data_IF_307956030880
#
_entry.id   IF_307956030880
#
_cell.length_a   1.000
_cell.length_b   1.000
_cell.length_c   1.000
_cell.angle_alpha   90.00
_cell.angle_beta   90.00
_cell.angle_gamma   90.00
#
_symmetry.space_group_name_H-M   'P 1'
#
loop_
_entity.id
_entity.type
_entity.pdbx_description
1 polymer ?
#
# COMPACT_ATOMS: atom_id res chain seq x y z
N UNK A 1 14.32 -40.66 -1.73
CA UNK A 1 13.87 -39.65 -0.92
C UNK A 1 14.04 -38.56 -1.36
N UNK A 2 14.80 -37.77 -1.73
CA UNK A 2 15.70 -36.60 -2.11
C UNK A 2 14.84 -35.74 -2.91
N UNK A 3 14.24 -36.67 -4.30
CA UNK A 3 13.60 -35.98 -5.11
C UNK A 3 11.83 -35.82 -5.16
N UNK A 4 11.85 -36.36 -4.23
CA UNK A 4 10.23 -36.27 -3.41
C UNK A 4 10.25 -35.15 -2.32
N UNK A 5 11.22 -34.69 -1.82
CA UNK A 5 11.37 -33.46 -1.07
C UNK A 5 11.51 -32.70 -1.82
N UNK A 6 12.97 -32.61 -3.05
CA UNK A 6 13.13 -30.88 -3.59
C UNK A 6 11.50 -30.91 -4.58
N UNK A 7 10.91 -31.59 -4.83
CA UNK A 7 9.79 -31.19 -5.89
C UNK A 7 8.51 -31.06 -4.76
N UNK A 8 8.57 -31.34 -3.50
CA UNK A 8 7.64 -30.14 -2.57
C UNK A 8 8.41 -29.25 -1.99
N UNK A 9 9.37 -28.80 -1.59
CA UNK A 9 10.27 -27.61 -1.11
C UNK A 9 10.70 -26.58 -2.22
N UNK A 10 10.65 -27.07 -3.49
CA UNK A 10 11.28 -26.42 -4.57
C UNK A 10 10.47 -25.98 -5.69
N UNK A 11 9.55 -27.24 -6.22
CA UNK A 11 9.15 -27.72 -7.29
C UNK A 11 7.30 -26.86 -6.80
N UNK A 12 6.97 -27.33 -5.59
CA UNK A 12 5.76 -26.75 -5.26
C UNK A 12 5.54 -25.47 -5.18
N UNK A 13 6.82 -24.51 -4.32
CA UNK A 13 6.73 -22.88 -4.27
C UNK A 13 6.92 -22.88 -5.77
N UNK A 14 7.86 -23.15 -6.67
CA UNK A 14 7.74 -22.54 -7.90
C UNK A 14 5.96 -22.15 -9.02
N UNK A 15 5.94 -23.61 -8.95
CA UNK A 15 4.49 -24.02 -9.76
C UNK A 15 2.97 -22.67 -9.10
N UNK A 16 3.14 -23.09 -7.27
CA UNK A 16 2.41 -21.82 -6.75
C UNK A 16 2.89 -20.69 -7.17
N UNK A 17 3.99 -20.38 -6.90
CA UNK A 17 4.22 -18.60 -7.46
C UNK A 17 3.94 -18.48 -9.17
N UNK A 18 4.19 -19.61 -10.01
CA UNK A 18 3.78 -19.27 -11.18
C UNK A 18 2.01 -19.10 -11.62
N UNK A 19 1.49 -20.04 -10.89
CA UNK A 19 0.02 -19.93 -10.79
C UNK A 19 -0.71 -18.79 -10.30
N UNK A 20 -0.12 -17.93 -8.92
CA UNK A 20 -0.37 -17.08 -8.36
C UNK A 20 -0.01 -15.78 -9.60
N UNK A 21 1.03 -15.70 -10.21
CA UNK A 21 1.14 -15.09 -11.19
C UNK A 21 0.34 -14.54 -12.31
N UNK A 22 -0.41 -15.57 -12.62
CA UNK A 22 -1.77 -15.82 -13.53
C UNK A 22 -3.13 -15.30 -12.94
N UNK A 23 -3.19 -15.50 -11.52
CA UNK A 23 -4.13 -15.37 -10.62
C UNK A 23 -4.41 -13.98 -10.67
N UNK A 24 -5.07 -13.09 -11.05
CA UNK A 24 -5.63 -12.06 -11.22
C UNK A 24 -4.84 -11.18 -12.52
N UNK A 25 -5.62 -9.60 -12.74
CA UNK A 25 -5.47 -9.00 -13.69
C UNK A 25 -4.67 -7.53 -12.88
N UNK A 26 -3.51 -7.83 -12.62
CA UNK A 26 -2.48 -7.25 -11.47
C UNK A 26 -1.72 -6.56 -12.77
N UNK A 27 -1.86 -5.17 -12.81
CA UNK A 27 -1.56 -4.56 -13.83
C UNK A 27 -0.13 -4.62 -13.66
N UNK A 28 1.01 -4.37 -15.22
CA UNK A 28 2.35 -5.20 -14.84
C UNK A 28 2.52 -3.29 -14.29
N UNK A 29 4.18 -3.39 -13.89
CA UNK A 29 4.68 -1.94 -13.29
C UNK A 29 4.87 -1.00 -14.52
N UNK A 30 5.18 -1.26 -15.55
CA UNK A 30 5.51 -0.52 -17.01
C UNK A 30 3.85 0.24 -17.15
N UNK A 31 2.76 -0.91 -16.32
CA UNK A 31 1.83 -0.21 -17.38
C UNK A 31 1.19 0.97 -16.06
N UNK A 32 2.24 0.83 -14.89
CA UNK A 32 1.38 2.22 -14.02
C UNK A 32 2.53 2.86 -14.76
N UNK A 33 3.80 3.14 -15.06
CA UNK A 33 4.29 4.09 -15.73
C UNK A 33 3.88 5.07 -16.43
N UNK A 34 3.16 3.93 -17.09
CA UNK A 34 2.57 4.70 -18.47
C UNK A 34 1.34 5.05 -18.32
N UNK A 35 0.52 4.34 -17.65
CA UNK A 35 -0.37 5.20 -17.14
C UNK A 35 -0.04 7.04 -16.62
N UNK A 36 0.34 6.50 -16.14
CA UNK A 36 0.98 8.05 -14.96
C UNK A 36 1.44 8.89 -15.90
N UNK A 37 2.32 8.59 -17.22
CA UNK A 37 2.41 9.63 -18.21
C UNK A 37 1.54 9.85 -18.98
N UNK A 38 0.98 9.23 -19.62
CA UNK A 38 -0.19 9.26 -19.88
C UNK A 38 -1.62 10.06 -19.13
N UNK A 39 -1.46 9.96 -18.04
CA UNK A 39 -2.38 11.10 -17.23
C UNK A 39 -1.63 12.47 -16.74
N UNK A 40 -0.63 12.71 -16.29
CA UNK A 40 0.29 13.69 -16.86
C UNK A 40 -0.05 14.46 -17.84
N UNK A 41 0.32 13.86 -18.78
CA UNK A 41 0.39 14.56 -20.67
C UNK A 41 -1.02 15.42 -20.78
N UNK A 42 -1.77 14.13 -20.16
CA UNK A 42 -3.58 14.91 -20.34
C UNK A 42 -4.24 16.24 -19.19
N UNK A 43 -3.22 16.28 -18.43
CA UNK A 43 -3.42 17.17 -16.87
C UNK A 43 -2.98 18.53 -17.79
N UNK A 44 -1.38 18.22 -18.49
CA UNK A 44 -0.41 19.14 -19.04
C UNK A 44 -1.30 19.99 -19.97
N UNK A 45 -2.38 19.07 -21.06
CA UNK A 45 -3.27 19.65 -21.60
C UNK A 45 -4.56 19.78 -21.56
N UNK A 46 -4.87 20.15 -20.49
CA UNK A 46 -6.15 20.16 -20.00
C UNK A 46 -6.44 21.32 -18.64
N UNK A 47 -5.05 21.51 -18.70
CA UNK A 47 -4.45 22.48 -17.56
C UNK A 47 -5.44 23.68 -17.04
N UNK A 48 -5.44 24.98 -18.09
CA UNK A 48 -5.64 25.64 -17.97
C UNK A 48 -7.60 25.77 -17.32
N UNK A 49 -8.33 24.53 -17.94
CA UNK A 49 -9.48 24.47 -17.84
C UNK A 49 -9.82 23.78 -16.62
N UNK A 50 -8.88 22.71 -15.68
CA UNK A 50 -8.54 22.11 -14.82
C UNK A 50 -9.30 23.60 -13.67
N UNK A 51 -7.90 24.33 -13.82
CA UNK A 51 -7.05 25.40 -13.13
C UNK A 51 -8.77 26.11 -12.70
N UNK A 52 -9.54 26.69 -14.27
CA UNK A 52 -10.56 27.16 -14.25
C UNK A 52 -12.29 26.55 -13.80
N UNK A 53 -11.98 25.38 -13.54
CA UNK A 53 -13.33 24.76 -13.23
C UNK A 53 -12.90 24.64 -11.55
N UNK A 54 -11.19 24.61 -10.86
CA UNK A 54 -11.19 24.60 -9.40
C UNK A 54 -11.54 25.49 -8.65
N UNK A 55 -11.00 26.88 -9.51
CA UNK A 55 -10.71 28.22 -8.98
C UNK A 55 -13.01 28.46 -8.72
N UNK A 56 -13.49 28.50 -9.96
CA UNK A 56 -15.47 28.49 -10.51
C UNK A 56 -15.76 28.00 -8.91
N UNK A 57 -15.55 26.62 -9.01
CA UNK A 57 -15.80 25.47 -7.47
C UNK A 57 -15.54 26.36 -6.35
N UNK A 58 -14.67 27.49 -6.25
CA UNK A 58 -14.49 27.47 -4.92
C UNK A 58 -14.96 29.44 -4.80
N UNK A 59 -15.63 29.79 -3.82
CA UNK A 59 -16.09 31.33 -3.46
C UNK A 59 -15.40 32.21 -3.40
N UNK A 60 -14.24 31.46 -2.39
CA UNK A 60 -12.64 32.40 -2.29
C UNK A 60 -12.03 32.64 -3.15
N UNK A 61 -12.40 31.81 -4.51
CA UNK A 61 -11.20 31.88 -5.30
C UNK A 61 -11.50 32.69 -6.94
N UNK A 62 -13.20 32.62 -6.71
CA UNK A 62 -13.96 32.82 -8.06
C UNK A 62 -13.04 34.68 -8.56
N UNK A 63 -13.16 34.89 -7.44
CA UNK A 63 -13.04 36.40 -7.96
C UNK A 63 -11.47 36.75 -8.27
N UNK A 64 -10.80 35.59 -8.23
CA UNK A 64 -9.16 35.72 -8.81
C UNK A 64 -9.03 34.99 -9.83
N UNK A 65 -9.61 35.14 -10.73
CA UNK A 65 -9.59 34.11 -12.24
C UNK A 65 -8.14 34.84 -13.00
N UNK A 66 -8.16 35.62 -12.90
CA UNK A 66 -7.40 36.81 -13.54
C UNK A 66 -5.94 36.03 -13.22
N UNK A 67 -6.07 36.00 -12.03
CA UNK A 67 -4.36 35.84 -11.49
C UNK A 67 -4.09 34.41 -11.72
N UNK A 68 -4.93 33.48 -12.34
CA UNK A 68 -4.53 32.13 -12.86
C UNK A 68 -3.38 31.49 -13.70
N UNK A 69 -3.21 32.81 -15.03
CA UNK A 69 -2.23 32.72 -15.67
C UNK A 69 -0.62 32.92 -15.12
N UNK A 70 -1.09 33.36 -13.80
CA UNK A 70 0.54 34.10 -13.03
C UNK A 70 0.75 33.20 -11.72
N UNK A 71 0.21 31.88 -11.37
CA UNK A 71 0.45 31.00 -10.74
C UNK A 71 1.96 30.73 -10.50
N UNK A 72 3.08 30.61 -9.77
CA UNK A 72 4.14 29.82 -9.24
C UNK A 72 3.91 28.24 -9.56
N UNK A 73 4.46 27.30 -10.09
CA UNK A 73 4.48 26.03 -10.49
C UNK A 73 3.93 25.73 -9.02
N UNK A 74 4.47 25.60 -7.81
CA UNK A 74 4.41 24.90 -6.46
C UNK A 74 2.55 24.83 -6.29
N UNK A 75 2.39 26.38 -6.61
CA UNK A 75 0.69 26.52 -6.38
C UNK A 75 0.14 25.77 -6.92
N UNK A 76 0.27 25.72 -8.29
CA UNK A 76 -0.44 24.95 -9.62
C UNK A 76 -0.50 23.76 -9.09
N UNK A 77 0.70 23.17 -8.36
CA UNK A 77 0.64 21.65 -8.43
C UNK A 77 -0.63 21.45 -7.33
N UNK A 78 -0.42 22.34 -6.13
CA UNK A 78 -2.05 21.75 -5.18
C UNK A 78 -3.16 21.46 -6.12
N UNK A 79 -3.47 21.94 -7.27
CA UNK A 79 -4.72 21.66 -8.33
C UNK A 79 -4.22 20.41 -8.61
N UNK A 80 -3.60 20.23 -9.51
CA UNK A 80 -3.23 19.50 -10.15
C UNK A 80 -3.02 17.67 -9.50
N UNK A 81 -2.40 18.16 -8.16
CA UNK A 81 -1.82 16.48 -7.83
C UNK A 81 -3.37 15.89 -7.96
N UNK A 82 -4.06 16.18 -6.69
CA UNK A 82 -5.18 15.73 -6.73
C UNK A 82 -6.03 14.69 -7.72
N UNK A 83 -5.91 15.29 -9.06
CA UNK A 83 -6.46 15.47 -11.01
C UNK A 83 -5.65 14.15 -10.39
N UNK A 84 -4.47 14.11 -10.88
CA UNK A 84 -3.29 12.84 -11.32
C UNK A 84 -4.10 11.61 -10.19
N UNK A 85 -3.93 11.98 -8.95
CA UNK A 85 -4.11 10.99 -7.73
C UNK A 85 -5.69 10.22 -8.36
N UNK A 86 -6.33 11.46 -8.65
CA UNK A 86 -7.84 10.58 -9.25
C UNK A 86 -7.77 9.48 -10.57
N UNK A 87 -7.05 9.93 -11.32
CA UNK A 87 -7.32 9.34 -12.69
C UNK A 87 -6.21 8.32 -12.69
N UNK A 88 -5.44 8.23 -11.59
CA UNK A 88 -5.19 6.83 -11.46
C UNK A 88 -5.22 6.00 -10.24
N UNK A 89 -6.37 6.06 -9.51
CA UNK A 89 -6.84 5.57 -8.15
C UNK A 89 -7.64 4.27 -8.67
N UNK A 90 -8.11 3.73 -10.23
CA UNK A 90 -8.82 2.93 -10.47
C UNK A 90 -7.65 2.08 -10.84
N UNK A 91 -6.32 1.85 -11.12
CA UNK A 91 -4.90 1.40 -11.55
C UNK A 91 -4.49 0.53 -9.81
N UNK A 92 -4.67 2.02 -9.29
CA UNK A 92 -4.44 1.20 -7.91
C UNK A 92 -4.77 0.37 -6.77
N UNK A 93 -6.50 0.56 -7.02
CA UNK A 93 -7.23 -0.25 -6.98
C UNK A 93 -7.39 -1.79 -7.40
N UNK A 94 -6.91 -1.91 -8.41
CA UNK A 94 -6.60 -3.26 -9.47
C UNK A 94 -5.42 -4.12 -8.94
N UNK A 95 -4.44 -2.96 -8.35
CA UNK A 95 -3.44 -3.72 -7.85
C UNK A 95 -3.71 -4.24 -6.48
N UNK A 96 -4.10 -3.34 -5.88
CA UNK A 96 -4.31 -3.72 -4.42
C UNK A 96 -5.25 -4.84 -4.54
N UNK A 97 -6.00 -4.95 -5.58
CA UNK A 97 -7.42 -6.46 -5.31
C UNK A 97 -6.16 -7.61 -5.69
N UNK A 98 -5.32 -7.48 -7.01
CA UNK A 98 -5.19 -8.31 -7.03
C UNK A 98 -3.63 -8.95 -6.00
N UNK A 99 -2.73 -7.85 -5.49
CA UNK A 99 -2.30 -7.82 -4.25
C UNK A 99 -2.34 -8.93 -3.19
N UNK A 100 -3.90 -8.57 -2.77
CA UNK A 100 -5.05 -9.53 -1.80
C UNK A 100 -5.44 -11.01 -2.21
N UNK A 101 -5.28 -10.87 -3.82
CA UNK A 101 -5.75 -12.46 -4.15
C UNK A 101 -4.62 -13.16 -3.75
N UNK A 102 -3.73 -12.94 -4.19
CA UNK A 102 -2.25 -13.56 -4.07
C UNK A 102 -2.02 -13.61 -2.38
N UNK A 103 -2.28 -12.92 -1.74
CA UNK A 103 -2.23 -12.90 -0.72
C UNK A 103 -2.80 -14.09 0.41
N UNK A 104 -3.47 -14.32 -0.19
CA UNK A 104 -5.06 -15.17 0.21
C UNK A 104 -4.44 -16.04 -0.23
N UNK A 105 -4.17 -16.36 -1.36
CA UNK A 105 -3.72 -17.47 -1.70
C UNK A 105 -2.65 -18.63 -1.35
N UNK A 106 -1.48 -17.30 -0.65
CA UNK A 106 -0.41 -17.70 -0.06
C UNK A 106 -0.78 -18.49 1.21
N UNK A 107 -1.54 -17.70 1.58
CA UNK A 107 -1.62 -18.22 3.40
C UNK A 107 -2.70 -19.51 3.08
N UNK A 108 -3.50 -19.88 2.06
CA UNK A 108 -3.80 -21.26 1.90
C UNK A 108 -2.77 -22.19 1.81
N UNK A 109 -1.85 -21.85 0.65
CA UNK A 109 -0.30 -22.52 0.14
C UNK A 109 0.22 -23.18 1.64
N UNK A 110 0.22 -22.38 2.68
CA UNK A 110 0.88 -22.71 3.89
C UNK A 110 0.43 -23.85 4.39
N UNK A 111 -0.93 -24.09 4.41
CA UNK A 111 -1.29 -25.32 5.18
C UNK A 111 -0.99 -26.88 4.40
N UNK A 112 -0.79 -26.58 2.79
CA UNK A 112 -0.50 -27.70 2.06
C UNK A 112 0.74 -27.91 1.91
N UNK A 113 1.81 -26.71 2.04
CA UNK A 113 3.32 -26.90 2.29
C UNK A 113 3.95 -26.18 3.84
N UNK A 114 3.72 -27.57 4.65
CA UNK A 114 4.03 -27.22 6.08
C UNK A 114 5.35 -25.89 6.41
N UNK A 115 6.69 -26.16 5.55
CA UNK A 115 7.73 -24.91 5.32
C UNK A 115 7.57 -23.41 5.51
N UNK A 116 6.05 -23.34 4.22
CA UNK A 116 5.89 -21.97 3.84
C UNK A 116 5.42 -21.43 4.86
N UNK A 117 4.48 -22.31 5.33
CA UNK A 117 3.35 -21.88 6.43
C UNK A 117 4.57 -21.68 8.09
N UNK A 118 5.41 -22.14 8.04
CA UNK A 118 5.90 -21.76 9.23
C UNK A 118 6.88 -20.71 9.21
N UNK A 119 7.54 -20.30 7.65
CA UNK A 119 7.88 -18.88 7.18
C UNK A 119 6.61 -17.83 7.52
N UNK A 120 5.96 -17.91 6.74
CA UNK A 120 4.92 -16.94 7.31
C UNK A 120 4.63 -16.72 8.85
N UNK A 121 4.41 -18.08 9.64
CA UNK A 121 3.88 -17.73 11.11
C UNK A 121 5.28 -16.88 11.51
N UNK A 122 6.47 -17.52 11.20
CA UNK A 122 7.87 -16.15 11.82
C UNK A 122 7.63 -15.13 10.97
N UNK A 123 7.33 -14.74 10.02
CA UNK A 123 7.75 -13.26 9.91
C UNK A 123 6.77 -13.19 10.39
N UNK A 124 5.24 -13.53 10.25
CA UNK A 124 4.27 -12.47 11.41
C UNK A 124 4.62 -12.16 12.80
N UNK A 125 5.29 -13.31 13.61
CA UNK A 125 5.91 -12.99 14.89
C UNK A 125 6.84 -12.45 14.96
N UNK A 126 7.72 -12.04 14.18
CA UNK A 126 8.87 -10.82 13.78
C UNK A 126 7.91 -10.02 13.47
N UNK A 127 6.88 -9.53 12.85
CA UNK A 127 6.41 -8.21 12.27
C UNK A 127 7.31 -7.99 11.34
N UNK A 128 7.07 -8.54 10.42
CA UNK A 128 8.17 -8.59 9.14
C UNK A 128 7.03 -9.03 8.08
N UNK A 129 5.69 -9.50 8.31
CA UNK A 129 4.78 -9.48 7.65
C UNK A 129 4.49 -8.30 6.63
N UNK A 130 3.72 -9.18 5.36
CA UNK A 130 3.42 -8.88 4.24
C UNK A 130 1.99 -7.30 5.04
N UNK A 131 0.93 -8.48 5.80
CA UNK A 131 0.30 -7.43 6.32
C UNK A 131 0.44 -6.08 7.09
N UNK A 132 1.57 -6.10 7.64
CA UNK A 132 2.05 -4.93 8.61
C UNK A 132 2.61 -4.06 7.82
N UNK A 133 3.45 -4.64 6.93
CA UNK A 133 3.70 -3.63 5.74
C UNK A 133 2.86 -3.14 4.74
N UNK A 134 1.63 -3.45 4.34
CA UNK A 134 0.32 -3.00 3.66
C UNK A 134 -0.31 -1.90 4.69
N UNK A 135 -0.21 -2.17 5.78
CA UNK A 135 -0.90 -1.86 7.17
C UNK A 135 -0.19 -0.07 7.19
N UNK A 136 1.07 0.04 7.14
CA UNK A 136 1.98 1.06 7.35
C UNK A 136 1.39 1.98 5.86
N UNK A 137 1.42 1.02 4.68
CA UNK A 137 2.08 2.31 3.21
C UNK A 137 -0.39 2.76 3.44
N UNK A 138 -0.52 1.98 3.79
CA UNK A 138 -1.75 2.78 3.87
C UNK A 138 -1.79 3.62 5.02
N UNK A 139 -1.68 3.53 6.17
CA UNK A 139 -1.49 4.72 7.05
C UNK A 139 -0.63 6.02 6.32
N UNK A 140 0.71 5.49 5.88
CA UNK A 140 1.49 6.88 5.33
C UNK A 140 0.81 7.74 3.99
N UNK A 141 0.03 7.07 3.16
CA UNK A 141 -0.89 7.65 2.06
C UNK A 141 -2.11 8.28 3.06
N UNK A 142 -2.59 8.23 3.68
CA UNK A 142 -3.35 8.44 5.00
C UNK A 142 -2.92 9.94 5.46
N UNK A 143 -2.08 10.11 5.99
CA UNK A 143 -1.10 10.87 6.66
C UNK A 143 -0.88 12.18 5.48
N UNK A 144 -0.45 11.79 4.15
CA UNK A 144 0.19 12.21 2.70
C UNK A 144 -1.38 13.12 2.53
N UNK A 145 -2.44 12.29 2.46
CA UNK A 145 -3.54 13.04 2.47
C UNK A 145 -3.75 14.62 3.16
N UNK A 146 -3.87 13.61 4.36
CA UNK A 146 -4.32 14.56 5.82
C UNK A 146 -3.40 15.88 5.85
N UNK A 147 -1.77 16.23 5.15
CA UNK A 147 -1.35 16.70 4.75
C UNK A 147 -1.33 17.89 3.51
N UNK A 148 -1.97 17.22 2.49
CA UNK A 148 -2.47 18.08 1.36
C UNK A 148 -3.64 18.32 1.43
N UNK A 149 -4.46 18.10 2.61
CA UNK A 149 -5.52 18.78 3.23
C UNK A 149 -5.61 19.72 4.10
N UNK A 150 -4.98 19.73 4.89
CA UNK A 150 -4.40 21.33 5.70
C UNK A 150 -3.25 21.91 4.82
N UNK A 151 -2.81 21.90 3.86
CA UNK A 151 -1.80 22.89 3.44
C UNK A 151 -2.27 23.09 2.16
N UNK A 152 -3.12 22.59 1.30
CA UNK A 152 -3.54 22.99 0.00
C UNK A 152 -4.76 24.09 0.34
N UNK A 153 -5.25 23.64 1.27
CA UNK A 153 -6.37 25.44 0.89
C UNK A 153 -5.54 26.75 1.62
N UNK A 154 -4.34 26.65 2.47
CA UNK A 154 -3.65 27.65 2.91
C UNK A 154 -2.77 28.43 2.05
N UNK A 155 -2.23 27.25 1.16
CA UNK A 155 -1.67 27.79 -0.02
C UNK A 155 -2.35 28.72 -1.23
N UNK A 156 -3.60 27.89 -1.10
CA UNK A 156 -4.84 28.58 -2.17
C UNK A 156 -5.39 29.44 -1.56
N UNK A 157 -5.59 29.95 -0.44
CA UNK A 157 -5.92 31.21 -0.04
C UNK A 157 -5.26 32.70 -0.49
N UNK A 158 -3.81 31.78 -0.58
CA UNK A 158 -3.03 33.45 -1.07
C UNK A 158 -3.05 33.72 -2.44
N UNK A 159 -3.62 33.16 -2.60
CA UNK A 159 -4.08 33.65 -4.53
C UNK A 159 -5.07 34.84 -3.81
N UNK A 160 -6.10 34.37 -3.27
CA UNK A 160 -6.74 36.13 -3.16
C UNK A 160 -6.58 36.96 -2.31
N UNK A 161 -5.67 36.31 -1.05
CA UNK A 161 -5.39 37.43 0.01
C UNK A 161 -4.04 36.98 0.90
N UNK A 162 -2.88 37.33 -0.18
CA UNK A 162 -1.32 37.25 0.11
C UNK A 162 -1.19 37.67 1.04
N UNK A 163 -0.32 37.02 1.57
CA UNK A 163 0.02 37.38 3.26
C UNK A 163 1.26 38.87 2.91
N UNK A 164 1.46 40.00 3.35
CA UNK A 164 2.44 40.74 3.06
C UNK A 164 3.71 40.41 2.85
N UNK A 165 4.79 40.58 2.31
CA UNK A 165 6.08 40.48 2.33
C UNK A 165 6.47 41.33 3.98
N UNK A 166 7.28 41.13 5.01
CA UNK A 166 8.22 41.65 5.75
C UNK A 166 8.79 42.47 4.88
N UNK A 167 9.12 42.61 4.28
CA UNK A 167 10.28 43.69 2.81
C UNK A 167 9.95 43.33 2.18
N UNK A 168 10.37 44.35 1.01
CA UNK A 168 10.34 44.12 -0.19
C UNK A 168 11.16 43.04 -1.14
N UNK A 169 12.13 43.22 -0.68
CA UNK A 169 13.29 42.57 -0.92
C UNK A 169 13.15 40.95 -0.44
N UNK A 170 12.26 40.73 0.17
CA UNK A 170 12.46 39.40 0.89
C UNK A 170 11.79 38.47 0.26
N UNK A 171 12.51 37.46 -0.38
CA UNK A 171 11.96 36.15 -0.82
C UNK A 171 10.90 35.30 0.02
N UNK A 172 11.47 35.54 1.52
CA UNK A 172 10.14 35.25 2.42
C UNK A 172 9.36 35.60 2.50
N UNK A 173 8.09 35.04 2.42
CA UNK A 173 6.82 35.73 3.03
C UNK A 173 6.60 35.33 4.58
N UNK A 174 6.44 35.68 5.91
CA UNK A 174 5.98 35.41 7.01
C UNK A 174 4.82 34.63 6.79
N UNK A 175 4.56 33.21 6.07
CA UNK A 175 3.64 32.78 5.81
C UNK A 175 2.78 31.84 6.93
N UNK A 176 3.76 31.56 7.51
CA UNK A 176 3.33 30.67 8.47
C UNK A 176 3.89 30.60 10.07
N UNK A 177 3.29 30.53 10.70
CA UNK A 177 3.26 30.68 12.32
C UNK A 177 2.82 29.58 13.32
N UNK A 178 1.95 28.72 12.22
CA UNK A 178 0.91 27.86 12.84
C UNK A 178 1.74 26.35 12.83
N UNK A 179 3.05 26.32 13.11
CA UNK A 179 3.90 25.31 13.36
C UNK A 179 3.45 23.89 13.83
N UNK A 180 2.77 24.42 15.17
CA UNK A 180 1.89 23.26 16.48
C UNK A 180 0.92 22.52 16.04
N UNK A 181 0.26 23.29 14.97
CA UNK A 181 -1.19 23.19 14.32
C UNK A 181 -0.57 21.56 12.95
N UNK A 182 0.46 21.53 12.83
CA UNK A 182 0.59 20.55 11.80
C UNK A 182 0.39 19.20 11.83
N UNK A 183 -0.53 18.50 11.30
CA UNK A 183 -0.80 17.42 11.66
C UNK A 183 0.86 16.27 11.69
N UNK A 184 0.72 15.70 12.84
CA UNK A 184 2.16 14.76 12.78
C UNK A 184 1.68 13.30 12.80
N UNK A 185 2.54 12.77 12.40
CA UNK A 185 2.19 11.06 11.91
C UNK A 185 2.07 10.62 13.26
N UNK A 186 0.97 9.71 13.52
CA UNK A 186 0.90 8.62 14.28
C UNK A 186 0.64 7.06 14.16
N UNK A 187 1.87 6.66 14.07
CA UNK A 187 1.77 5.02 13.80
C UNK A 187 0.97 4.58 14.49
N UNK A 188 0.01 3.96 14.56
CA UNK A 188 -0.85 3.01 15.12
C UNK A 188 -0.51 1.30 14.51
N UNK A 189 -0.13 0.77 15.52
CA UNK A 189 0.17 -0.41 15.15
C UNK A 189 -0.94 -1.63 15.64
N UNK A 190 -0.67 -2.72 14.87
CA UNK A 190 -1.98 -3.81 16.14
C UNK A 190 -1.01 -3.88 17.21
N UNK A 191 -1.96 -4.08 18.19
CA UNK A 191 -1.58 -5.24 19.85
C UNK A 191 -0.54 -5.97 19.65
N UNK A 192 0.47 -6.13 20.40
CA UNK A 192 1.12 -7.72 20.19
C UNK A 192 0.61 -8.76 19.89
N UNK A 193 -0.26 -9.55 20.71
CA UNK A 193 -1.08 -9.89 20.74
C UNK A 193 -2.10 -10.90 19.50
N UNK A 194 -2.09 -9.83 18.59
CA UNK A 194 -3.01 -10.05 16.91
C UNK A 194 -1.47 -10.82 16.29
N UNK A 195 -0.24 -10.66 16.87
CA UNK A 195 1.18 -11.64 15.76
C UNK A 195 0.80 -12.51 16.65
N UNK A 196 0.53 -13.00 17.68
CA UNK A 196 0.48 -14.18 18.31
C UNK A 196 -0.75 -14.81 18.12
N UNK A 197 -1.98 -14.15 17.96
CA UNK A 197 -3.22 -14.84 17.66
C UNK A 197 -3.45 -15.45 16.10
N UNK A 198 -2.61 -14.43 15.14
CA UNK A 198 -2.12 -14.65 13.50
C UNK A 198 -1.62 -15.82 13.02
N UNK A 199 -0.38 -16.56 14.21
CA UNK A 199 0.46 -18.10 14.36
C UNK A 199 -0.25 -18.83 14.62
N UNK A 200 -1.30 -18.44 15.50
CA UNK A 200 -2.09 -19.41 16.19
C UNK A 200 -2.35 -20.48 15.04
N UNK A 201 -3.24 -20.42 14.43
CA UNK A 201 -3.58 -21.40 13.65
C UNK A 201 -2.89 -22.42 12.98
N UNK A 202 -1.35 -21.75 12.19
CA UNK A 202 -0.70 -22.34 11.48
C UNK A 202 0.25 -23.62 12.41
N UNK A 203 0.35 -22.81 13.90
CA UNK A 203 0.86 -23.69 15.05
C UNK A 203 0.26 -24.89 15.06
N UNK A 204 -1.00 -24.97 15.23
CA UNK A 204 -2.38 -25.79 15.88
C UNK A 204 -2.53 -26.67 14.50
N UNK A 205 -2.11 -25.77 13.16
CA UNK A 205 -2.60 -27.31 11.95
C UNK A 205 -0.60 -27.89 11.76
N UNK A 206 0.40 -27.42 12.55
CA UNK A 206 1.59 -27.86 12.54
C UNK A 206 1.86 -29.04 13.58
N UNK A 207 1.29 -28.85 14.25
CA UNK A 207 1.24 -30.31 16.34
C UNK A 207 0.24 -31.14 15.52
N UNK A 208 -1.46 -30.73 14.73
CA UNK A 208 -2.23 -31.57 14.75
C UNK A 208 -1.03 -32.52 13.60
N UNK A 209 -0.59 -32.38 12.45
CA UNK A 209 0.19 -32.69 11.26
C UNK A 209 0.87 -33.48 12.13
N UNK A 210 1.95 -32.94 13.15
CA UNK A 210 2.84 -34.12 13.84
C UNK A 210 2.36 -35.32 14.59
N UNK A 211 1.34 -34.64 15.33
CA UNK A 211 0.44 -35.82 15.79
C UNK A 211 0.11 -37.30 14.94
N UNK A 212 -0.58 -36.78 13.78
CA UNK A 212 -0.76 -37.52 12.75
C UNK A 212 0.11 -38.55 12.36
N UNK A 213 1.20 -37.67 12.24
CA UNK A 213 2.21 -38.19 11.48
C UNK A 213 2.86 -39.48 12.45
N UNK A 214 3.31 -38.99 14.09
CA UNK A 214 3.56 -39.89 14.99
C UNK A 214 2.59 -41.32 15.16
N UNK A 215 1.39 -40.60 14.96
CA UNK A 215 0.27 -42.01 14.94
C UNK A 215 0.21 -42.84 14.24
N UNK A 216 0.51 -42.22 12.92
CA UNK A 216 0.59 -43.13 11.45
C UNK A 216 2.37 -43.83 11.98
N UNK A 217 3.43 -43.57 12.47
CA UNK A 217 4.63 -44.17 12.72
C UNK A 217 4.42 -44.95 13.36
N UNK A 218 3.65 -44.56 14.83
CA UNK A 218 3.32 -46.06 16.01
C UNK A 218 2.86 -47.14 15.58
N UNK A 219 1.81 -46.86 14.82
CA UNK A 219 1.02 -47.94 14.10
C UNK A 219 1.24 -48.80 13.15
N UNK A 220 2.62 -48.39 12.30
CA UNK A 220 3.29 -49.13 11.34
C UNK A 220 4.21 -50.09 11.98
N UNK A 221 4.99 -48.92 13.14
CA UNK A 221 6.10 -49.74 13.81
C UNK A 221 5.04 -51.40 14.80
N UNK A 222 3.81 -50.58 15.34
CA UNK A 222 3.21 -52.15 15.77
C UNK A 222 3.10 -53.05 15.01
N UNK A 223 3.26 -52.83 13.37
CA UNK A 223 2.34 -53.56 12.66
C UNK A 223 3.38 -54.79 12.29
N UNK A 224 4.50 -53.83 12.21
CA UNK A 224 5.76 -54.80 11.98
C UNK A 224 5.88 -56.13 12.21
N UNK A 225 6.00 -57.55 11.09
CA UNK A 225 6.12 -58.43 11.38
C UNK A 225 7.33 -59.01 12.18
N UNK A 226 7.33 -59.45 13.33
CA UNK A 226 8.89 -59.81 14.56
C UNK A 226 8.66 -61.48 13.44
N UNK A 227 9.23 -60.92 12.28
CA UNK A 227 10.27 -62.53 11.52
C UNK A 227 11.27 -61.74 11.46
N UNK A 228 12.20 -62.44 12.71
CA UNK A 228 13.41 -62.54 12.68
C UNK A 228 13.63 -64.19 12.40
#
# INVERSE_FOLDING_TARGET
MSAVWAVLAIGLPLLGSGAAARLGDAPAPIAYVDAQRRANDAIAGERDALLARDFRARGDLAGSLDKLGGLDYATRMTFLAPELERRLRPLRDRQESARSARERLSQWAGYLAPPLGMEQALAQLAGTDAQRHRRFERQAAGYQRQLREWFYPRIQRQIAAPTPKPRADSYGRMNFLEFDAIPAYAWSDAPAWSRVAGALPTALWLTLLAAALSAWALRRLRQWPAEL
#
